data_IF_173573377299
#
_entry.id   IF_173573377299
#
_cell.length_a   1.000
_cell.length_b   1.000
_cell.length_c   1.000
_cell.angle_alpha   90.00
_cell.angle_beta   90.00
_cell.angle_gamma   90.00
#
_symmetry.space_group_name_H-M   'P 1'
#
loop_
_entity.id
_entity.type
_entity.pdbx_description
1 polymer ?
#
# COMPACT_ATOMS: atom_id res chain seq x y z
N UNK A 1 28.41 -6.26 11.37
CA UNK A 1 26.84 -6.80 10.41
C UNK A 1 26.09 -6.28 11.11
N UNK A 2 25.06 -5.53 11.19
CA UNK A 2 24.12 -5.25 11.94
C UNK A 2 22.99 -6.44 11.34
N UNK A 3 22.06 -6.99 12.04
CA UNK A 3 21.37 -7.60 11.48
C UNK A 3 20.11 -6.70 11.37
N UNK A 4 19.03 -6.26 10.50
CA UNK A 4 18.03 -5.89 10.23
C UNK A 4 17.01 -6.80 10.69
N UNK A 5 16.67 -5.91 12.16
CA UNK A 5 14.95 -7.05 12.65
C UNK A 5 14.08 -6.09 11.94
N UNK A 6 13.15 -6.37 10.60
CA UNK A 6 12.32 -6.12 10.20
C UNK A 6 11.43 -6.86 11.91
N UNK A 7 10.40 -5.47 12.64
CA UNK A 7 9.80 -5.97 13.45
C UNK A 7 8.45 -5.49 12.74
N UNK A 8 8.21 -7.45 12.06
CA UNK A 8 6.74 -7.47 11.68
C UNK A 8 5.89 -6.91 12.59
N UNK A 9 4.99 -5.18 12.64
CA UNK A 9 3.77 -5.26 13.30
C UNK A 9 2.92 -6.22 12.56
N UNK A 10 2.18 -6.70 13.25
CA UNK A 10 0.97 -7.56 13.33
C UNK A 10 0.18 -7.03 12.19
N UNK A 11 -0.26 -5.29 12.32
CA UNK A 11 -0.84 -5.24 11.26
C UNK A 11 -0.81 -5.48 9.62
N UNK A 12 0.82 -5.69 9.35
CA UNK A 12 1.18 -5.73 8.13
C UNK A 12 0.25 -7.24 7.80
N UNK A 13 0.10 -8.19 8.34
CA UNK A 13 0.01 -9.41 8.30
C UNK A 13 -1.02 -9.10 7.81
N UNK A 14 -2.31 -8.77 8.37
CA UNK A 14 -3.69 -9.05 8.74
C UNK A 14 -4.53 -7.93 7.61
N UNK A 15 -3.26 -6.74 7.17
CA UNK A 15 -3.61 -6.47 5.89
C UNK A 15 -3.33 -7.31 4.46
N UNK A 16 -2.27 -8.05 4.73
CA UNK A 16 -2.41 -8.75 3.89
C UNK A 16 -2.82 -10.03 3.44
N UNK A 17 -3.58 -10.86 4.80
CA UNK A 17 -4.02 -11.62 4.44
C UNK A 17 -5.70 -11.02 3.86
N UNK A 18 -6.51 -10.24 4.25
CA UNK A 18 -7.60 -9.29 4.00
C UNK A 18 -7.50 -9.38 2.92
N UNK A 19 -6.54 -8.61 2.37
CA UNK A 19 -6.72 -8.77 0.82
C UNK A 19 -6.14 -9.62 0.02
N UNK A 20 -5.40 -10.58 0.08
CA UNK A 20 -5.79 -11.66 -1.03
C UNK A 20 -6.58 -12.61 -0.38
N UNK A 21 -7.40 -13.07 0.66
CA UNK A 21 -8.92 -13.36 0.85
C UNK A 21 -9.88 -12.72 -0.12
N UNK A 22 -9.66 -11.58 -0.06
CA UNK A 22 -10.66 -10.63 -0.78
C UNK A 22 -10.79 -10.67 -1.70
N UNK A 23 -9.55 -10.72 -2.55
CA UNK A 23 -8.71 -10.80 -4.06
C UNK A 23 -9.35 -12.41 -4.37
N UNK A 24 -9.25 -13.11 -3.86
CA UNK A 24 -9.53 -14.82 -4.19
C UNK A 24 -11.24 -14.90 -4.16
N UNK A 25 -11.49 -14.17 -3.14
CA UNK A 25 -13.16 -14.24 -3.40
C UNK A 25 -13.55 -13.08 -4.38
N UNK A 26 -12.85 -12.63 -5.03
CA UNK A 26 -13.64 -11.78 -6.11
C UNK A 26 -14.38 -10.32 -5.47
N UNK A 27 -13.91 -10.16 -4.44
CA UNK A 27 -14.62 -9.04 -3.35
C UNK A 27 -14.40 -7.33 -4.31
N UNK A 28 -13.14 -7.20 -5.02
CA UNK A 28 -13.10 -6.32 -5.67
C UNK A 28 -12.24 -5.93 -7.04
N UNK A 29 -12.27 -5.66 -7.84
CA UNK A 29 -11.69 -5.58 -9.34
C UNK A 29 -10.21 -4.68 -9.12
N UNK A 30 -10.45 -3.48 -8.23
CA UNK A 30 -9.30 -2.89 -7.85
C UNK A 30 -8.64 -2.64 -6.52
N UNK A 31 -7.45 -2.42 -6.12
CA UNK A 31 -7.13 -2.53 -4.98
C UNK A 31 -6.41 -1.29 -5.04
N UNK A 32 -6.66 0.00 -3.86
CA UNK A 32 -5.65 1.06 -3.81
C UNK A 32 -4.54 1.11 -2.27
N UNK A 33 -3.43 0.69 -2.50
CA UNK A 33 -2.73 0.28 -1.47
C UNK A 33 -1.90 1.79 -1.02
N UNK A 34 -2.32 2.00 0.16
CA UNK A 34 -1.38 3.89 0.81
C UNK A 34 -0.47 3.02 1.77
N UNK A 35 0.62 2.73 0.66
CA UNK A 35 1.53 2.94 0.97
C UNK A 35 3.10 2.78 0.41
N UNK A 36 4.21 2.98 1.20
CA UNK A 36 5.20 2.33 0.10
C UNK A 36 6.12 1.50 0.93
N UNK A 37 6.05 0.71 1.97
CA UNK A 37 6.99 -0.50 1.90
C UNK A 37 6.73 -1.73 1.13
N UNK A 38 8.01 -1.87 0.66
CA UNK A 38 8.33 -3.28 -0.14
C UNK A 38 8.13 -4.41 0.13
N UNK A 39 7.73 -4.60 1.67
CA UNK A 39 6.91 -6.01 1.58
C UNK A 39 5.93 -6.31 0.93
N UNK A 40 5.05 -5.80 1.21
CA UNK A 40 4.03 -5.72 -0.24
C UNK A 40 4.00 -6.56 -0.99
N UNK A 41 5.11 -5.93 -2.09
CA UNK A 41 5.71 -6.49 -3.69
C UNK A 41 5.26 -7.81 -3.83
N UNK A 42 5.30 -8.57 -3.04
CA UNK A 42 4.74 -10.03 -3.43
C UNK A 42 3.31 -9.87 -3.11
N UNK A 43 2.81 -9.68 -2.65
CA UNK A 43 1.05 -9.61 -2.54
C UNK A 43 0.58 -8.60 -3.30
N UNK A 44 0.76 -7.69 -3.94
CA UNK A 44 0.54 -7.18 -4.86
C UNK A 44 0.71 -7.76 -6.56
N UNK A 45 2.18 -8.45 -6.47
CA UNK A 45 2.00 -9.76 -7.73
C UNK A 45 0.71 -10.62 -7.68
N UNK A 46 0.44 -10.98 -6.55
CA UNK A 46 -0.69 -11.92 -5.98
C UNK A 46 -2.37 -11.85 -6.60
N UNK A 47 -2.27 -9.93 -6.31
CA UNK A 47 -3.56 -9.51 -6.61
C UNK A 47 -3.39 -9.40 -8.18
N UNK A 48 -2.20 -8.81 -8.91
CA UNK A 48 -2.44 -8.97 -10.47
C UNK A 48 -2.23 -10.44 -11.31
N UNK A 49 -2.29 -11.19 -11.04
CA UNK A 49 -1.99 -12.74 -11.57
C UNK A 49 -3.59 -12.52 -11.40
N UNK A 50 -4.34 -12.19 -10.48
CA UNK A 50 -6.20 -12.37 -10.82
C UNK A 50 -7.00 -11.25 -11.54
N UNK A 51 -6.11 -10.78 -12.03
CA UNK A 51 -6.33 -9.88 -13.30
C UNK A 51 -7.24 -8.34 -12.62
N UNK A 52 -6.57 -8.27 -11.23
CA UNK A 52 -7.50 -6.88 -10.56
C UNK A 52 -6.36 -5.70 -10.85
N UNK A 53 -7.00 -4.37 -11.24
CA UNK A 53 -6.41 -3.36 -11.23
C UNK A 53 -5.70 -2.84 -9.87
N UNK A 54 -3.93 -2.25 -9.85
CA UNK A 54 -3.53 -2.47 -8.61
C UNK A 54 -2.88 -0.64 -8.72
N UNK A 55 -3.40 -0.09 -7.46
CA UNK A 55 -2.80 1.61 -7.47
C UNK A 55 -1.93 1.30 -6.33
N UNK A 56 -1.30 2.40 -6.39
CA UNK A 56 -0.22 2.93 -4.74
C UNK A 56 0.00 3.72 -4.80
N UNK A 57 -0.66 4.35 -3.36
CA UNK A 57 0.00 5.65 -3.16
C UNK A 57 0.68 5.86 -1.88
N UNK A 58 1.66 6.62 -2.16
CA UNK A 58 3.05 7.05 -1.49
C UNK A 58 3.14 8.24 -0.98
N UNK A 59 4.51 8.28 -0.21
CA UNK A 59 4.79 9.58 0.17
C UNK A 59 6.57 9.57 -0.60
N UNK A 60 6.73 10.28 -0.71
CA UNK A 60 8.43 11.40 -1.16
C UNK A 60 9.57 10.03 -0.50
N UNK A 61 10.02 9.76 -1.13
CA UNK A 61 11.13 8.93 -0.64
C UNK A 61 10.95 8.01 0.60
N UNK A 62 10.44 7.85 0.75
CA UNK A 62 9.53 6.49 2.00
C UNK A 62 9.00 5.65 1.05
N UNK A 63 9.57 5.17 -0.27
CA UNK A 63 8.85 3.88 -0.85
C UNK A 63 9.78 3.21 -1.69
N UNK A 64 9.73 1.71 -2.01
CA UNK A 64 10.39 0.90 -2.29
C UNK A 64 9.85 1.22 -4.15
N UNK A 65 11.24 1.31 -4.58
CA UNK A 65 10.69 1.14 -6.26
C UNK A 65 10.14 -0.16 -7.24
N UNK A 66 10.63 -0.99 -6.36
CA UNK A 66 10.35 -2.98 -6.84
C UNK A 66 8.41 -2.89 -6.09
N UNK A 67 7.82 -2.05 -4.86
CA UNK A 67 6.80 -1.89 -4.85
C UNK A 67 5.79 -1.17 -6.15
N UNK A 68 6.56 0.04 -6.14
CA UNK A 68 5.98 0.75 -7.49
C UNK A 68 5.99 0.12 -8.87
N UNK A 69 6.88 -0.27 -9.17
CA UNK A 69 6.97 -1.33 -10.27
C UNK A 69 5.60 -1.84 -10.85
N UNK A 70 4.73 -2.86 -9.44
CA UNK A 70 3.74 -3.73 -9.21
C UNK A 70 2.26 -2.81 -9.98
N UNK A 71 2.19 -1.62 -9.72
CA UNK A 71 0.93 -0.53 -9.52
C UNK A 71 0.94 -0.79 -11.30
N UNK A 72 -0.11 -0.46 -11.21
CA UNK A 72 -0.58 0.08 -12.56
C UNK A 72 -0.66 1.65 -12.73
N UNK A 73 -1.12 2.01 -11.80
CA UNK A 73 -1.22 3.39 -11.19
C UNK A 73 -0.46 3.83 -10.34
N UNK A 74 -0.03 4.87 -9.75
CA UNK A 74 0.83 5.67 -8.84
C UNK A 74 0.56 7.03 -8.40
N UNK A 75 0.60 6.89 -7.29
CA UNK A 75 0.00 8.62 -6.46
C UNK A 75 0.94 8.85 -5.33
N UNK A 76 1.41 10.05 -5.78
CA UNK A 76 2.44 11.22 -5.28
C UNK A 76 1.44 11.26 -3.82
N UNK A 77 1.45 11.16 -2.74
CA UNK A 77 1.38 11.64 -1.19
C UNK A 77 1.96 13.14 -1.13
N UNK A 78 1.25 14.18 -2.00
CA UNK A 78 2.41 15.05 -1.43
C UNK A 78 1.77 16.39 -0.08
N UNK A 79 2.30 17.26 0.06
CA UNK A 79 2.25 18.29 1.39
C UNK A 79 0.36 18.62 0.59
N UNK A 80 0.71 19.63 -0.50
CA UNK A 80 -0.77 19.90 -0.82
C UNK A 80 -1.77 19.15 -0.43
N UNK A 81 -2.00 17.82 -0.79
CA UNK A 81 -2.98 16.76 -0.97
C UNK A 81 -3.27 16.35 0.76
N UNK A 82 -2.04 16.08 0.98
CA UNK A 82 -2.23 16.10 2.80
C UNK A 82 -2.98 17.36 3.57
N UNK A 83 -2.39 19.10 3.13
CA UNK A 83 -3.04 19.92 3.84
C UNK A 83 -4.63 19.85 3.47
N UNK A 84 -4.60 19.53 2.23
CA UNK A 84 -6.07 19.82 1.33
C UNK A 84 -7.54 18.80 2.17
N UNK A 85 -6.50 17.22 2.74
CA UNK A 85 -7.42 16.34 3.61
C UNK A 85 -7.04 16.31 5.03
N UNK A 86 -5.65 16.65 5.70
CA UNK A 86 -5.89 16.43 7.32
C UNK A 86 -6.72 17.08 7.87
N UNK A 87 -7.62 16.33 8.57
CA UNK A 87 -8.10 16.54 9.42
C UNK A 87 -7.95 17.48 10.48
N UNK A 88 -8.46 18.70 11.06
CA UNK A 88 -7.83 19.77 11.84
C UNK A 88 -8.89 19.78 12.91
N UNK A 89 -8.72 19.54 14.24
CA UNK A 89 -9.86 19.83 15.19
C UNK A 89 -9.40 20.78 15.02
N UNK A 90 -11.49 21.56 14.90
CA UNK A 90 -11.34 22.72 15.33
C UNK A 90 -11.46 22.85 16.92
N UNK A 91 -10.40 23.92 17.80
CA UNK A 91 -10.21 24.53 18.55
C UNK A 91 -11.50 24.90 19.19
N UNK A 92 -12.15 24.37 19.68
CA UNK A 92 -13.67 25.60 20.30
C UNK A 92 -13.41 26.22 21.66
#
# INVERSE_FOLDING_TARGET
>A
MGEEYHTIKGDDIYLALDMIEDCYNDKFDKVILISGDGDFTELLKRVKKKDKEVEVCYFKNCSSKVLLNQANKIHLINKKITNKFFWREKNL
#
